data_IF_908660595066
#
_entry.id   IF_908660595066
#
_cell.length_a   1.000
_cell.length_b   1.000
_cell.length_c   1.000
_cell.angle_alpha   90.00
_cell.angle_beta   90.00
_cell.angle_gamma   90.00
#
_symmetry.space_group_name_H-M   'P 1'
#
loop_
_entity.id
_entity.type
_entity.pdbx_description
1 polymer ?
#
# COMPACT_ATOMS: atom_id res chain seq x y z
N UNK A 1 2.13 -17.41 -0.04
CA UNK A 1 1.55 -16.29 -0.21
C UNK A 1 0.86 -15.57 0.52
N UNK A 2 1.33 -14.06 1.06
CA UNK A 2 0.96 -13.32 2.08
C UNK A 2 -0.51 -13.03 1.51
N UNK A 3 -1.73 -13.02 1.95
CA UNK A 3 -3.26 -11.90 1.94
C UNK A 3 -2.87 -11.15 2.44
N UNK A 4 -2.83 -9.86 1.94
CA UNK A 4 -2.07 -8.51 2.73
C UNK A 4 -3.62 -7.97 4.15
N UNK A 5 -3.56 -7.34 5.05
CA UNK A 5 -4.12 -7.07 6.00
C UNK A 5 -5.81 -6.63 5.54
N UNK A 6 -6.53 -7.59 5.54
CA UNK A 6 -7.93 -7.35 4.98
C UNK A 6 -8.67 -5.82 5.69
N UNK A 7 -7.94 -5.37 6.66
CA UNK A 7 -8.69 -4.54 7.83
C UNK A 7 -8.97 -3.24 6.90
N UNK A 8 -8.22 -3.04 5.83
CA UNK A 8 -8.03 -1.69 5.28
C UNK A 8 -9.67 -1.68 3.76
N UNK A 9 -9.95 -2.64 4.11
CA UNK A 9 -10.87 -2.42 2.41
C UNK A 9 -11.71 -2.25 2.78
N UNK A 10 -12.98 -1.66 4.12
CA UNK A 10 -13.91 -0.75 4.76
C UNK A 10 -13.20 0.50 4.28
N UNK A 11 -12.12 0.75 4.73
CA UNK A 11 -11.69 2.37 5.03
C UNK A 11 -11.36 2.84 3.26
N UNK A 12 -10.97 2.11 2.75
CA UNK A 12 -10.58 2.55 1.45
C UNK A 12 -11.81 3.22 0.51
N UNK A 13 -12.90 2.01 1.11
CA UNK A 13 -13.83 2.18 0.22
C UNK A 13 -14.68 3.51 0.84
N UNK A 14 -15.04 3.88 2.08
CA UNK A 14 -15.27 4.96 2.82
C UNK A 14 -14.53 6.23 1.82
N UNK A 15 -13.31 5.84 1.93
CA UNK A 15 -13.35 7.06 1.35
C UNK A 15 -13.34 7.62 -0.03
N UNK A 16 -14.29 6.39 -0.86
CA UNK A 16 -14.32 6.48 -2.34
C UNK A 16 -13.02 5.45 -3.51
N UNK A 17 -11.96 5.08 -2.26
CA UNK A 17 -11.00 4.23 -3.73
C UNK A 17 -10.85 2.61 -3.60
N UNK A 18 -10.73 2.31 -4.80
CA UNK A 18 -11.01 1.12 -4.77
C UNK A 18 -9.92 -0.11 -3.95
N UNK A 19 -9.97 -0.92 -3.09
CA UNK A 19 -9.19 -1.92 -3.13
C UNK A 19 -8.53 -2.64 -4.44
N UNK A 20 -7.63 -2.93 -4.56
CA UNK A 20 -6.41 -3.47 -6.08
C UNK A 20 -5.75 -4.36 -5.24
N UNK A 21 -5.04 -5.40 -5.79
CA UNK A 21 -4.60 -6.52 -5.71
C UNK A 21 -2.63 -5.46 -5.53
N UNK A 22 -2.49 -4.91 -6.41
CA UNK A 22 -0.97 -4.01 -6.05
C UNK A 22 -1.27 -3.20 -4.17
N UNK A 23 -2.26 -2.67 -4.25
CA UNK A 23 -2.46 -1.59 -2.92
C UNK A 23 -2.28 -2.84 -2.06
N UNK A 24 -3.23 -4.08 -1.71
CA UNK A 24 -3.14 -4.61 -1.22
C UNK A 24 -1.61 -5.15 -0.71
N UNK A 25 -1.01 -5.56 -1.37
CA UNK A 25 0.65 -6.09 -1.27
C UNK A 25 1.27 -4.88 -0.83
N UNK A 26 1.09 -3.68 -1.26
CA UNK A 26 2.05 -2.82 -0.83
C UNK A 26 1.44 -2.37 0.81
N UNK A 27 0.19 -2.18 0.93
CA UNK A 27 -0.17 -2.24 2.48
C UNK A 27 0.47 -3.18 3.21
N UNK A 28 0.53 -4.65 2.81
CA UNK A 28 1.40 -5.65 3.89
C UNK A 28 2.76 -5.41 4.05
N UNK A 29 3.11 -5.13 2.90
CA UNK A 29 4.94 -4.62 3.20
C UNK A 29 4.74 -3.57 4.04
N UNK A 30 4.09 -2.36 3.70
CA UNK A 30 3.87 -1.29 4.80
C UNK A 30 3.69 -1.78 6.36
N UNK A 31 3.02 -2.79 6.31
CA UNK A 31 2.27 -2.95 7.62
C UNK A 31 3.09 -3.70 8.55
N UNK A 32 4.26 -4.30 7.77
CA UNK A 32 5.30 -5.13 8.24
C UNK A 32 6.65 -4.48 8.91
N UNK A 33 6.07 -3.34 8.03
CA UNK A 33 7.73 -2.46 8.64
C UNK A 33 8.32 -2.35 9.90
N UNK A 34 9.01 -2.35 10.28
CA UNK A 34 9.57 -2.22 11.75
C UNK A 34 10.48 -0.78 11.68
N UNK A 35 10.48 0.00 10.59
CA UNK A 35 11.12 0.89 10.38
C UNK A 35 10.86 1.66 9.21
N UNK A 36 10.89 2.82 9.27
CA UNK A 36 10.12 4.08 7.91
C UNK A 36 10.44 3.75 7.09
N UNK A 37 10.30 3.10 5.81
CA UNK A 37 10.93 2.85 4.52
C UNK A 37 10.21 3.92 3.27
N UNK A 38 11.55 4.65 2.54
CA UNK A 38 11.34 4.94 1.70
C UNK A 38 10.12 4.58 0.59
N UNK A 39 9.69 5.48 -0.30
CA UNK A 39 9.04 4.43 -1.49
C UNK A 39 9.99 4.01 -2.29
N UNK A 40 10.78 3.95 -2.61
CA UNK A 40 11.74 2.91 -3.15
C UNK A 40 12.26 1.65 -2.38
N UNK A 41 12.42 1.65 -1.15
CA UNK A 41 12.64 0.45 -0.56
C UNK A 41 11.12 -0.42 -0.30
N UNK A 42 10.39 0.65 -0.29
CA UNK A 42 8.35 -0.27 -0.57
C UNK A 42 8.74 -1.01 -1.82
N UNK A 43 8.91 0.03 -3.16
CA UNK A 43 8.88 -0.13 -4.32
C UNK A 43 9.96 -1.70 -4.65
N UNK A 44 11.26 -2.05 -3.99
CA UNK A 44 12.17 -3.47 -3.92
C UNK A 44 11.79 -4.49 -3.49
N UNK A 45 10.33 -4.16 -1.96
CA UNK A 45 9.98 -5.04 -1.32
C UNK A 45 8.66 -5.78 -2.39
N UNK A 46 8.07 -4.70 -2.54
CA UNK A 46 6.64 -4.79 -3.77
C UNK A 46 7.28 -6.05 -4.94
N UNK A 47 8.07 -5.22 -5.43
CA UNK A 47 8.58 -5.92 -6.54
C UNK A 47 8.87 -7.61 -6.78
N UNK A 48 9.61 -8.07 -5.64
CA UNK A 48 9.84 -9.03 -5.35
C UNK A 48 8.59 -9.98 -5.16
N UNK A 49 7.11 -9.43 -5.21
CA UNK A 49 5.86 -10.43 -5.10
C UNK A 49 4.96 -9.71 -6.10
N UNK A 50 5.19 -8.93 -6.98
CA UNK A 50 4.46 -8.35 -7.86
C UNK A 50 5.53 -7.71 -9.17
N UNK A 51 5.56 -8.34 -9.78
CA UNK A 51 6.88 -8.25 -11.02
C UNK A 51 6.17 -7.44 -12.09
N UNK A 52 6.58 -5.76 -12.42
CA UNK A 52 5.42 -5.03 -13.16
C UNK A 52 5.01 -4.28 -12.27
N UNK A 53 5.00 -3.62 -11.09
CA UNK A 53 4.39 -2.84 -10.57
C UNK A 53 5.07 -1.50 -10.90
N UNK A 54 4.90 -0.10 -11.23
CA UNK A 54 5.40 1.12 -11.60
C UNK A 54 5.83 1.65 -9.74
N UNK A 55 6.78 2.68 -10.12
CA UNK A 55 6.89 3.53 -8.67
C UNK A 55 5.60 4.52 -8.81
N UNK A 56 4.75 4.59 -9.42
CA UNK A 56 3.96 5.99 -9.95
C UNK A 56 3.18 5.29 -8.92
N UNK A 57 2.48 3.85 -9.04
CA UNK A 57 1.72 2.73 -7.94
C UNK A 57 2.04 3.16 -6.83
N UNK A 58 3.20 2.95 -6.18
CA UNK A 58 3.54 3.09 -5.24
C UNK A 58 3.02 4.76 -4.24
N UNK A 59 3.65 5.47 -5.21
CA UNK A 59 3.61 6.85 -4.54
C UNK A 59 2.01 7.46 -4.32
N UNK A 60 1.30 6.58 -5.65
CA UNK A 60 -0.49 7.02 -5.51
C UNK A 60 -1.05 5.98 -4.57
N UNK A 61 -0.30 5.20 -3.89
CA UNK A 61 -1.13 4.36 -2.86
C UNK A 61 -0.20 4.80 -1.38
N UNK A 62 0.70 5.40 -1.54
CA UNK A 62 1.24 5.94 -0.11
C UNK A 62 0.21 7.90 -0.06
N UNK A 63 0.03 7.74 -1.14
CA UNK A 63 -0.57 9.70 -1.15
C UNK A 63 -1.91 9.37 -0.58
N UNK A 64 -2.50 8.14 -1.27
CA UNK A 64 -3.99 7.60 -0.65
C UNK A 64 -4.08 7.41 0.83
N UNK A 65 -2.75 6.90 1.48
CA UNK A 65 -2.75 6.37 2.98
C UNK A 65 -2.39 7.90 3.64
N UNK A 66 -2.07 8.93 3.31
CA UNK A 66 -1.77 10.14 4.12
C UNK A 66 -3.19 10.82 4.22
N UNK A 67 -3.77 10.89 2.77
CA UNK A 67 -5.00 11.80 3.18
C UNK A 67 -5.98 10.63 3.18
N UNK A 68 -5.65 9.84 3.77
CA UNK A 68 -7.10 8.71 5.01
C UNK A 68 -6.45 9.01 5.99
N UNK A 69 -4.91 9.25 6.69
CA UNK A 69 -4.82 9.46 7.97
C UNK A 69 -4.93 10.89 8.74
N UNK A 70 -4.77 12.16 7.49
CA UNK A 70 -5.06 13.30 7.68
C UNK A 70 -6.63 14.06 8.29
N UNK A 71 -7.13 13.14 8.02
CA UNK A 71 -9.01 13.12 8.59
C UNK A 71 -9.22 13.04 9.91
N UNK A 72 -7.82 13.39 10.63
CA UNK A 72 -7.99 13.53 12.35
C UNK A 72 -8.32 14.89 12.89
#
# INVERSE_FOLDING_TARGET
>A
MGRGPRWCHARFRNFGYKMTQPREIILDVFSRAKKHLSAEDIYMEVYKIYPGIGLTTIYRTLDILINMGDDQ
#
